data_IF_618740194970
#
_entry.id   IF_618740194970
#
_cell.length_a   1.000
_cell.length_b   1.000
_cell.length_c   1.000
_cell.angle_alpha   90.00
_cell.angle_beta   90.00
_cell.angle_gamma   90.00
#
_symmetry.space_group_name_H-M   'P 1'
#
loop_
_entity.id
_entity.type
_entity.pdbx_description
1 polymer ?
#
# COMPACT_ATOMS: atom_id res chain seq x y z
N UNK A 1 -38.88 26.02 -22.58
CA UNK A 1 -37.51 26.64 -22.34
C UNK A 1 -37.26 26.15 -20.65
N UNK A 2 -36.64 25.21 -20.42
CA UNK A 2 -36.34 24.30 -19.40
C UNK A 2 -34.61 24.38 -18.80
N UNK A 3 -34.61 24.70 -18.02
CA UNK A 3 -33.19 24.40 -17.36
C UNK A 3 -32.67 22.83 -17.20
N UNK A 4 -31.68 22.73 -17.91
CA UNK A 4 -30.51 21.46 -17.06
C UNK A 4 -30.22 22.22 -16.17
N UNK A 5 -30.69 21.64 -14.66
CA UNK A 5 -29.41 21.27 -13.94
C UNK A 5 -28.01 20.78 -13.73
N UNK A 6 -26.98 21.80 -13.44
CA UNK A 6 -25.35 21.09 -13.02
C UNK A 6 -25.50 20.07 -12.53
N UNK A 7 -25.16 18.79 -12.61
CA UNK A 7 -24.66 17.97 -11.82
C UNK A 7 -23.08 18.03 -12.00
N UNK A 8 -22.17 18.64 -11.42
CA UNK A 8 -20.90 18.64 -11.54
C UNK A 8 -20.47 17.29 -10.71
N UNK A 9 -20.55 16.22 -11.42
CA UNK A 9 -19.74 14.90 -11.00
C UNK A 9 -18.44 15.42 -11.87
N UNK A 10 -17.52 15.16 -10.79
CA UNK A 10 -16.06 14.85 -11.11
C UNK A 10 -15.92 13.81 -11.62
N UNK A 11 -15.31 13.66 -13.45
CA UNK A 11 -15.19 12.98 -13.98
C UNK A 11 -13.51 12.51 -13.59
N UNK A 12 -13.84 11.26 -12.68
CA UNK A 12 -12.44 10.56 -12.76
C UNK A 12 -11.59 10.05 -14.03
N UNK A 13 -10.61 10.73 -14.18
CA UNK A 13 -10.17 10.92 -15.65
C UNK A 13 -9.61 9.69 -16.17
N UNK A 14 -10.60 9.22 -17.09
CA UNK A 14 -10.76 8.04 -17.91
C UNK A 14 -9.39 7.86 -19.13
N UNK A 15 -8.63 7.97 -18.34
CA UNK A 15 -7.11 7.14 -19.45
C UNK A 15 -5.84 6.20 -19.03
N UNK A 16 -6.44 5.65 -18.03
CA UNK A 16 -5.34 4.96 -17.20
C UNK A 16 -5.18 3.45 -17.91
N UNK A 17 -6.26 3.13 -19.08
CA UNK A 17 -6.25 2.05 -19.82
C UNK A 17 -5.43 1.67 -20.96
N UNK A 18 -4.85 2.73 -21.70
CA UNK A 18 -4.13 2.94 -22.81
C UNK A 18 -2.94 2.70 -22.44
N UNK A 19 -2.11 2.06 -23.97
CA UNK A 19 -0.80 1.29 -23.16
C UNK A 19 0.09 2.27 -23.06
N UNK A 20 0.31 3.55 -23.55
CA UNK A 20 1.50 5.00 -23.17
C UNK A 20 1.66 5.18 -21.85
N UNK A 21 0.13 5.34 -21.04
CA UNK A 21 -0.08 5.64 -19.76
C UNK A 21 0.70 4.32 -18.85
N UNK A 22 0.40 3.31 -19.23
CA UNK A 22 0.53 2.01 -18.30
C UNK A 22 2.26 2.01 -18.53
N UNK A 23 2.94 2.38 -19.81
CA UNK A 23 4.06 2.35 -19.80
C UNK A 23 5.04 3.46 -19.10
N UNK A 24 4.32 4.63 -18.98
CA UNK A 24 4.43 5.64 -18.26
C UNK A 24 4.34 5.41 -16.73
N UNK A 25 3.51 4.75 -16.50
CA UNK A 25 3.51 4.05 -14.79
C UNK A 25 4.41 3.57 -14.52
N UNK A 26 4.91 2.24 -15.14
CA UNK A 26 6.25 1.26 -15.01
C UNK A 26 7.68 2.12 -14.92
N UNK A 27 7.58 3.30 -15.96
CA UNK A 27 8.67 4.57 -16.08
C UNK A 27 8.94 4.88 -14.45
N UNK A 28 7.41 5.30 -14.23
CA UNK A 28 7.26 5.89 -12.54
C UNK A 28 7.81 5.24 -11.72
N UNK A 29 7.29 3.95 -11.83
CA UNK A 29 7.53 2.93 -10.49
C UNK A 29 9.32 2.54 -10.29
N UNK A 30 10.11 2.63 -11.57
CA UNK A 30 11.52 2.63 -12.23
C UNK A 30 12.40 3.54 -11.42
N UNK A 31 11.31 5.15 -11.40
CA UNK A 31 12.11 6.09 -11.11
C UNK A 31 12.31 6.23 -9.42
N UNK A 32 10.73 5.58 -8.87
CA UNK A 32 10.81 5.31 -7.62
C UNK A 32 12.47 4.67 -6.80
N UNK A 33 12.28 3.45 -7.82
CA UNK A 33 13.11 2.75 -7.46
C UNK A 33 14.61 3.38 -7.15
N UNK A 34 14.99 4.41 -8.16
CA UNK A 34 15.95 4.82 -7.98
C UNK A 34 16.07 5.98 -6.96
N UNK A 35 15.22 6.61 -6.74
CA UNK A 35 15.11 7.77 -5.87
C UNK A 35 14.85 6.75 -4.23
N UNK A 36 14.81 5.54 -3.62
CA UNK A 36 14.53 5.37 -2.60
C UNK A 36 15.76 4.15 -2.46
N UNK A 37 17.42 4.16 -3.33
CA UNK A 37 18.32 3.20 -3.34
C UNK A 37 17.94 2.00 -3.16
N UNK A 38 16.94 1.64 -4.49
CA UNK A 38 17.12 0.15 -4.72
C UNK A 38 15.68 -0.15 -3.76
N UNK A 39 15.13 0.68 -2.94
CA UNK A 39 13.53 0.01 -1.75
C UNK A 39 12.69 0.14 -2.48
N UNK A 40 11.52 -0.41 -2.17
CA UNK A 40 10.49 -0.60 -2.64
C UNK A 40 9.49 0.82 -1.90
N UNK A 41 9.67 0.70 -0.64
CA UNK A 41 9.08 2.08 0.41
C UNK A 41 10.13 2.63 1.47
N UNK A 42 9.96 3.57 1.91
CA UNK A 42 10.65 4.21 3.00
C UNK A 42 10.02 3.66 4.40
N UNK A 43 8.93 3.09 3.91
CA UNK A 43 8.67 2.29 5.52
C UNK A 43 9.25 0.94 6.14
N UNK A 44 9.32 1.12 6.99
CA UNK A 44 10.38 -0.02 8.00
C UNK A 44 9.01 -1.22 7.62
N UNK A 45 9.07 -2.21 6.67
CA UNK A 45 8.35 -3.08 6.66
C UNK A 45 8.73 -4.45 7.25
N UNK A 46 7.14 -4.85 8.51
CA UNK A 46 7.64 -5.73 9.55
C UNK A 46 8.70 -7.19 8.85
N UNK A 47 8.87 -7.74 9.79
CA UNK A 47 9.94 -9.26 9.34
C UNK A 47 8.99 -10.23 9.00
N UNK A 48 7.66 -10.57 9.90
CA UNK A 48 6.69 -11.42 9.69
C UNK A 48 5.45 -10.82 9.29
N UNK A 49 5.67 -10.08 7.89
CA UNK A 49 4.37 -9.92 7.01
C UNK A 49 3.76 -11.54 6.66
N UNK A 50 2.45 -11.05 7.28
CA UNK A 50 1.34 -12.29 6.16
C UNK A 50 0.24 -11.33 5.32
N UNK A 51 -0.33 -10.55 5.70
CA UNK A 51 -0.88 -9.79 4.43
C UNK A 51 -0.92 -7.84 4.26
N UNK A 52 -0.95 -8.27 3.07
CA UNK A 52 -0.20 -6.63 2.25
C UNK A 52 -1.23 -5.87 1.54
N UNK A 53 -1.92 -4.98 1.23
CA UNK A 53 -2.49 -4.62 0.97
C UNK A 53 -1.86 -3.40 -0.11
N UNK A 54 -2.41 -3.64 -1.72
CA UNK A 54 -1.71 -2.49 -2.44
C UNK A 54 -2.80 -1.98 -2.75
N UNK A 55 -3.13 -0.23 -2.44
CA UNK A 55 -4.60 0.42 -3.14
C UNK A 55 -3.80 1.13 -4.67
N UNK A 56 -4.65 1.22 -5.47
CA UNK A 56 -4.85 1.71 -6.83
C UNK A 56 -3.58 1.06 -7.27
N UNK A 57 -2.87 -0.36 -8.14
CA UNK A 57 -1.84 -1.05 -8.13
C UNK A 57 -1.70 -0.78 -9.44
N UNK A 58 -2.41 0.24 -9.94
CA UNK A 58 -1.56 1.05 -11.50
C UNK A 58 -2.18 -0.82 -12.16
N UNK A 59 -0.61 -0.75 -12.93
CA UNK A 59 -0.39 -2.47 -13.56
C UNK A 59 -0.02 -3.20 -12.70
N UNK A 60 0.34 -2.90 -11.66
CA UNK A 60 0.83 -4.14 -10.71
C UNK A 60 2.34 -4.39 -10.24
N UNK A 61 2.95 -3.51 -10.78
CA UNK A 61 4.63 -3.21 -11.02
C UNK A 61 4.84 -3.57 -9.65
N UNK A 62 4.51 -2.51 -8.63
CA UNK A 62 4.95 -2.39 -7.14
C UNK A 62 4.67 -3.51 -6.23
N UNK A 63 3.29 -4.20 -6.76
CA UNK A 63 2.99 -5.17 -6.44
C UNK A 63 3.30 -6.24 -6.56
N UNK A 64 4.07 -7.26 -7.71
CA UNK A 64 4.16 -8.06 -8.11
C UNK A 64 6.26 -8.22 -7.70
N UNK A 65 7.12 -6.55 -7.65
CA UNK A 65 8.30 -6.12 -7.09
C UNK A 65 8.32 -7.27 -5.70
N UNK A 66 6.95 -6.53 -4.95
CA UNK A 66 7.42 -6.67 -3.50
C UNK A 66 6.88 -8.36 -3.13
N UNK A 67 6.05 -9.04 -3.82
CA UNK A 67 5.63 -10.27 -4.07
C UNK A 67 7.08 -10.85 -4.36
N UNK A 68 8.27 -10.42 -4.74
CA UNK A 68 9.02 -11.29 -5.18
C UNK A 68 10.09 -10.87 -4.19
N UNK A 69 9.83 -9.96 -3.19
CA UNK A 69 11.11 -10.11 -2.23
C UNK A 69 11.20 -11.30 -1.28
N UNK A 70 9.98 -12.30 -0.89
CA UNK A 70 10.16 -13.64 -0.59
C UNK A 70 10.85 -14.42 -1.12
N UNK A 71 10.24 -14.25 -2.57
CA UNK A 71 12.11 -14.74 -3.49
C UNK A 71 13.53 -15.15 -2.90
N UNK A 72 13.91 -13.98 -1.76
CA UNK A 72 15.17 -13.84 -1.46
C UNK A 72 15.30 -14.02 -0.09
N UNK A 73 14.13 -15.03 0.70
CA UNK A 73 13.99 -15.30 2.16
C UNK A 73 13.76 -14.37 3.20
N UNK A 74 12.90 -13.39 2.39
CA UNK A 74 12.99 -12.19 3.73
C UNK A 74 11.68 -12.61 4.47
N UNK A 75 10.07 -13.13 3.94
CA UNK A 75 9.16 -12.95 4.88
C UNK A 75 9.06 -14.46 5.12
N UNK A 76 9.14 -15.33 4.45
CA UNK A 76 8.82 -17.06 4.36
C UNK A 76 10.59 -17.63 5.37
N UNK A 77 10.06 -17.92 5.84
CA UNK A 77 10.73 -19.17 6.67
C UNK A 77 10.54 -20.24 6.04
N UNK A 78 10.66 -20.49 4.69
CA UNK A 78 10.50 -21.58 4.26
C UNK A 78 11.67 -22.27 3.85
N UNK A 79 12.30 -23.03 5.21
CA UNK A 79 13.42 -23.87 5.10
C UNK A 79 12.45 -24.91 3.72
N UNK A 80 12.82 -25.23 2.33
CA UNK A 80 12.48 -26.32 1.52
C UNK A 80 12.69 -27.57 2.14
N UNK A 81 13.44 -27.67 3.12
CA UNK A 81 13.68 -29.08 3.73
C UNK A 81 12.74 -29.91 4.81
N UNK A 82 11.98 -28.62 5.37
CA UNK A 82 10.71 -28.90 6.89
C UNK A 82 9.47 -29.46 6.46
N UNK A 83 9.40 -30.78 6.84
CA UNK A 83 8.38 -31.50 6.36
C UNK A 83 7.04 -31.26 6.76
N UNK A 84 7.45 -29.98 7.79
CA UNK A 84 6.26 -29.24 8.32
C UNK A 84 6.02 -27.84 7.28
N UNK A 85 6.24 -28.06 5.99
CA UNK A 85 5.45 -27.11 4.73
C UNK A 85 4.42 -26.69 4.95
N UNK A 86 3.16 -27.14 5.02
CA UNK A 86 2.10 -27.54 6.08
C UNK A 86 1.71 -26.00 6.99
N UNK A 87 2.64 -26.07 7.68
CA UNK A 87 2.76 -25.16 8.95
C UNK A 87 3.07 -23.51 8.77
N UNK A 88 3.63 -23.12 7.34
CA UNK A 88 4.06 -21.92 6.96
C UNK A 88 3.03 -21.55 6.17
N UNK A 89 2.11 -20.62 6.67
CA UNK A 89 0.95 -19.65 5.60
C UNK A 89 1.82 -19.23 4.74
N UNK A 90 1.36 -18.87 3.39
CA UNK A 90 1.72 -18.43 2.46
C UNK A 90 1.28 -16.76 2.43
N UNK A 91 2.35 -15.76 3.18
CA UNK A 91 1.69 -14.57 3.07
C UNK A 91 1.45 -13.99 1.59
N UNK A 92 0.42 -13.19 1.69
CA UNK A 92 -0.61 -12.89 0.50
C UNK A 92 -0.83 -11.55 0.41
N UNK A 93 -0.40 -10.96 -1.04
CA UNK A 93 -0.54 -9.75 -1.30
C UNK A 93 -1.66 -9.57 -1.91
N UNK A 94 -2.75 -8.55 -1.63
CA UNK A 94 -4.18 -8.13 -2.49
C UNK A 94 -3.75 -7.17 -2.91
N UNK A 95 -3.64 -7.10 -4.21
CA UNK A 95 -3.59 -5.45 -5.06
C UNK A 95 -4.89 -5.38 -5.44
N UNK A 96 -5.11 -3.84 -5.22
CA UNK A 96 -7.05 -3.48 -5.70
C UNK A 96 -6.57 -2.72 -6.65
N UNK A 97 -7.77 -2.18 -8.03
CA UNK A 97 -7.78 -1.13 -9.20
C UNK A 97 -9.21 -1.24 -9.48
N UNK A 98 -9.56 -0.16 -9.43
CA UNK A 98 -11.30 0.27 -10.28
C UNK A 98 -10.87 -0.52 -11.96
N UNK A 99 -9.70 -0.86 -12.85
CA UNK A 99 -9.55 -1.51 -13.79
C UNK A 99 -8.75 -2.81 -13.65
N UNK A 100 -8.99 -4.01 -14.82
CA UNK A 100 -8.31 -5.16 -14.66
C UNK A 100 -6.71 -4.42 -15.97
N UNK A 101 -5.88 -4.04 -14.90
CA UNK A 101 -4.76 -3.54 -15.94
C UNK A 101 -3.56 -4.65 -15.61
N UNK A 102 -3.85 -5.37 -14.83
CA UNK A 102 -2.69 -6.70 -14.15
C UNK A 102 -2.52 -7.33 -14.98
N UNK A 103 -1.12 -8.09 -15.02
CA UNK A 103 -1.30 -8.91 -16.10
C UNK A 103 -1.89 -10.58 -15.64
N UNK A 104 -1.85 -11.23 -16.78
CA UNK A 104 -2.19 -12.40 -16.66
C UNK A 104 -1.78 -13.53 -15.46
N UNK A 105 -0.42 -13.65 -15.58
CA UNK A 105 0.23 -14.15 -14.65
C UNK A 105 0.74 -13.30 -13.37
N UNK A 106 0.77 -13.94 -12.01
CA UNK A 106 0.61 -13.35 -10.86
C UNK A 106 1.91 -14.27 -9.99
N UNK A 107 2.56 -14.00 -9.05
CA UNK A 107 3.51 -14.75 -8.18
C UNK A 107 2.21 -15.32 -7.29
N UNK A 108 2.81 -16.58 -6.94
CA UNK A 108 1.24 -17.79 -5.72
C UNK A 108 1.24 -16.73 -5.38
N UNK A 109 1.73 -15.99 -4.49
CA UNK A 109 1.71 -14.80 -2.99
C UNK A 109 0.74 -13.79 -3.42
N UNK A 110 0.67 -13.32 -4.70
CA UNK A 110 -0.16 -11.88 -5.26
C UNK A 110 -1.32 -11.92 -6.09
N UNK A 111 -2.46 -11.59 -5.32
CA UNK A 111 -3.75 -11.18 -6.62
C UNK A 111 -3.88 -9.88 -6.52
N UNK A 112 -5.01 -9.85 -8.07
CA UNK A 112 -5.31 -8.62 -7.95
C UNK A 112 -6.75 -8.53 -7.84
N UNK A 113 -7.42 -7.90 -7.29
CA UNK A 113 -9.12 -7.48 -7.24
C UNK A 113 -9.31 -6.05 -7.96
N UNK A 114 -10.71 -6.35 -8.75
CA UNK A 114 -11.30 -5.12 -9.36
C UNK A 114 -12.11 -4.53 -7.99
N UNK A 115 -11.76 -3.18 -7.09
CA UNK A 115 -11.93 -2.89 -6.17
C UNK A 115 -12.15 -1.38 -6.47
N UNK A 116 -12.79 -0.60 -5.75
CA UNK A 116 -13.11 0.68 -5.36
C UNK A 116 -12.39 0.86 -3.68
N UNK A 117 -11.12 1.26 -3.61
CA UNK A 117 -10.88 1.77 -2.54
C UNK A 117 -11.75 3.04 -1.91
N UNK A 118 -12.74 3.27 -1.95
CA UNK A 118 -12.78 4.49 -1.62
C UNK A 118 -14.30 3.81 -1.15
N UNK A 119 -14.86 2.62 -1.46
CA UNK A 119 -15.46 1.56 -0.80
C UNK A 119 -15.43 1.28 0.48
N UNK A 120 -16.55 0.38 1.13
CA UNK A 120 -16.01 -0.39 2.26
C UNK A 120 -15.44 -1.77 1.82
N UNK A 121 -14.59 -1.67 2.58
CA UNK A 121 -13.26 -2.83 2.36
C UNK A 121 -13.85 -3.51 2.98
N UNK A 122 -14.44 -5.40 2.41
CA UNK A 122 -14.81 -5.86 2.84
C UNK A 122 -13.88 -7.03 3.49
N UNK A 123 -12.78 -7.30 3.61
CA UNK A 123 -11.78 -7.96 3.90
C UNK A 123 -12.34 -8.52 5.45
N UNK A 124 -12.20 -9.65 5.52
CA UNK A 124 -12.18 -10.47 7.34
C UNK A 124 -11.10 -9.62 8.05
N UNK A 125 -9.93 -9.67 7.44
CA UNK A 125 -9.08 -9.87 8.62
C UNK A 125 -8.10 -8.53 8.36
N UNK A 126 -7.46 -7.98 9.16
CA UNK A 126 -6.76 -6.88 9.05
C UNK A 126 -5.54 -7.12 8.26
N UNK A 127 -4.62 -6.68 7.93
CA UNK A 127 -3.36 -6.13 7.18
C UNK A 127 -2.55 -5.99 7.88
N UNK A 128 -0.98 -6.37 7.73
CA UNK A 128 -0.21 -5.69 8.33
C UNK A 128 1.10 -4.54 7.57
N UNK A 129 0.61 -4.73 6.08
CA UNK A 129 1.68 -3.60 5.62
C UNK A 129 0.29 -2.92 4.41
N UNK A 130 -0.02 -2.25 4.54
CA UNK A 130 -0.51 -1.18 3.82
C UNK A 130 -0.23 -0.18 3.19
N UNK A 131 -0.01 -0.24 1.52
CA UNK A 131 0.43 0.47 0.61
C UNK A 131 -0.30 1.13 -0.32
N UNK A 132 0.26 2.53 -0.42
CA UNK A 132 -0.34 3.01 -2.19
C UNK A 132 0.79 4.24 -2.26
N UNK A 133 1.00 4.48 -3.45
CA UNK A 133 1.11 5.66 -4.04
C UNK A 133 0.71 6.14 -5.07
N UNK A 134 0.93 7.42 -5.68
CA UNK A 134 0.51 8.52 -6.24
C UNK A 134 -1.29 7.96 -6.26
N UNK A 135 -2.30 8.09 -5.67
CA UNK A 135 -3.78 7.92 -5.55
C UNK A 135 -4.31 9.37 -4.72
N UNK A 136 -2.90 10.34 -4.89
CA UNK A 136 -3.28 11.67 -4.38
C UNK A 136 -4.48 12.20 -5.60
N UNK A 137 -4.81 12.31 -6.35
CA UNK A 137 -5.78 12.53 -7.58
C UNK A 137 -6.70 11.56 -7.60
N UNK A 138 -7.02 10.87 -6.99
CA UNK A 138 -7.84 10.09 -6.88
C UNK A 138 -8.70 9.17 -5.74
N UNK A 139 -8.41 10.24 -4.71
CA UNK A 139 -9.64 10.24 -3.47
C UNK A 139 -10.14 11.25 -3.15
N UNK A 140 -11.46 11.19 -3.09
CA UNK A 140 -12.64 11.79 -2.58
C UNK A 140 -12.81 12.53 -1.27
N UNK A 141 -11.93 11.46 -0.18
CA UNK A 141 -12.22 12.00 1.27
C UNK A 141 -10.94 10.96 1.88
N UNK A 142 -9.81 11.87 2.10
CA UNK A 142 -8.59 11.80 2.49
C UNK A 142 -8.89 11.29 3.88
N UNK A 143 -10.08 11.62 4.89
CA UNK A 143 -9.62 11.38 6.20
C UNK A 143 -10.57 9.91 6.12
N UNK A 144 -11.52 10.00 5.22
CA UNK A 144 -11.96 8.31 5.29
C UNK A 144 -11.23 7.71 4.94
N UNK A 145 -10.50 7.62 3.60
CA UNK A 145 -9.43 6.88 3.50
C UNK A 145 -8.42 6.47 4.88
N UNK A 146 -7.92 7.40 5.67
CA UNK A 146 -6.95 7.33 6.60
C UNK A 146 -7.81 6.35 7.51
N UNK A 147 -8.93 6.47 8.23
CA UNK A 147 -9.82 5.92 9.08
C UNK A 147 -9.78 4.48 8.53
N UNK A 148 -10.72 4.32 7.24
CA UNK A 148 -10.71 2.98 6.75
C UNK A 148 -8.71 2.57 6.54
N UNK A 149 -7.71 2.73 6.48
CA UNK A 149 -6.42 1.95 6.38
C UNK A 149 -6.13 2.08 8.19
N UNK A 150 -6.81 2.94 9.32
CA UNK A 150 -6.42 2.63 10.71
C UNK A 150 -7.19 1.46 11.05
N UNK A 151 -8.19 1.42 10.53
CA UNK A 151 -9.37 0.57 10.79
C UNK A 151 -9.22 -1.23 10.82
N UNK A 152 -8.07 -1.23 9.45
CA UNK A 152 -7.55 -2.58 8.68
C UNK A 152 -6.27 -2.88 8.82
N UNK A 153 -5.68 -1.68 9.69
CA UNK A 153 -4.27 -2.21 10.07
C UNK A 153 -4.29 -2.74 11.10
N UNK A 154 -3.03 -4.13 11.18
CA UNK A 154 -3.00 -4.48 12.91
C UNK A 154 -2.78 -3.62 13.65
N UNK A 155 -2.73 -3.64 15.01
CA UNK A 155 -1.92 -2.70 16.30
C UNK A 155 -0.88 -2.60 15.73
N UNK A 156 0.40 -3.57 15.41
CA UNK A 156 1.63 -3.05 14.76
C UNK A 156 2.00 -2.89 13.72
N UNK A 157 0.80 -2.93 12.55
CA UNK A 157 0.99 -2.62 11.13
C UNK A 157 1.31 -1.39 10.46
N UNK A 158 2.18 -1.57 9.64
CA UNK A 158 2.80 -0.08 8.93
C UNK A 158 1.84 0.19 7.77
N UNK A 159 1.77 2.05 7.75
CA UNK A 159 1.53 2.57 6.86
C UNK A 159 2.48 3.78 6.61
N UNK A 160 2.90 3.56 5.28
CA UNK A 160 3.46 4.98 4.90
C UNK A 160 3.57 6.20 5.83
N UNK A 161 2.27 6.90 5.61
CA UNK A 161 1.55 7.87 6.44
C UNK A 161 1.24 7.97 7.83
N UNK A 162 1.14 6.86 8.25
CA UNK A 162 1.15 6.66 9.78
C UNK A 162 2.31 7.09 10.79
N UNK A 163 3.53 6.46 9.68
CA UNK A 163 5.01 7.15 10.66
C UNK A 163 4.78 8.51 10.86
N UNK A 164 4.58 9.14 10.27
CA UNK A 164 4.33 10.82 9.94
C UNK A 164 3.81 11.12 10.85
N UNK A 165 2.74 10.47 11.67
CA UNK A 165 2.24 10.79 13.47
C UNK A 165 2.84 10.53 14.18
N UNK A 166 3.70 9.14 14.29
CA UNK A 166 4.29 9.13 15.56
C UNK A 166 4.98 9.71 15.62
N UNK A 167 6.38 10.52 14.85
CA UNK A 167 7.65 10.97 14.91
C UNK A 167 7.42 12.60 14.96
N UNK A 168 5.76 13.11 15.14
CA UNK A 168 5.23 14.22 15.45
C UNK A 168 5.11 14.54 16.67
N UNK A 169 4.47 13.11 17.32
CA UNK A 169 4.13 12.96 19.18
C UNK A 169 5.31 13.33 19.72
N UNK A 170 6.74 12.81 19.06
CA UNK A 170 7.90 12.79 19.71
C UNK A 170 8.60 14.31 19.98
N UNK A 171 8.05 14.80 19.57
CA UNK A 171 9.05 16.39 19.68
C UNK A 171 8.58 17.47 20.86
N UNK A 172 7.65 17.05 21.82
CA UNK A 172 7.29 17.15 23.38
C UNK A 172 7.65 16.24 24.29
N UNK A 173 8.73 16.66 24.86
CA UNK A 173 9.09 17.17 25.74
C UNK A 173 10.57 17.42 25.98
N UNK A 174 11.13 18.63 26.12
CA UNK A 174 12.27 19.24 26.79
C UNK A 174 12.49 19.31 27.93
N UNK A 175 13.38 17.96 28.71
CA UNK A 175 13.57 18.44 30.54
C UNK A 175 14.16 19.89 30.81
N UNK A 176 12.77 20.21 32.00
CA UNK A 176 13.32 21.56 32.46
C UNK A 176 15.05 21.59 32.80
N UNK A 177 15.36 22.57 32.57
CA UNK A 177 16.43 22.91 32.86
C UNK A 177 16.39 23.71 34.84
N UNK A 178 16.63 22.69 35.44
CA UNK A 178 16.80 22.52 36.93
C UNK A 178 17.99 23.44 37.39
N UNK A 179 17.70 24.98 37.87
CA UNK A 179 18.33 25.87 38.79
C UNK A 179 19.20 25.18 39.96
N UNK A 180 20.08 25.44 39.71
CA UNK A 180 21.07 25.17 40.88
C UNK A 180 22.33 26.13 41.46
N UNK A 181 21.35 26.60 42.78
CA UNK A 181 22.45 27.74 43.32
C UNK A 181 23.45 27.22 44.07
N UNK A 182 24.82 27.93 43.75
CA UNK A 182 25.25 28.59 45.19
C UNK A 182 26.14 29.39 44.84
#
# INVERSE_FOLDING_TARGET
MTRLSSQGGLVKSQKPNDRTEQDHMDLVHHVYRLLLDGKLCRAPIPDNVQRVLDLSTGTGVWAMDFAKLDSLGKFSNLSLSDENASKYRLWRLFGTNFSPLQPKWTPPNCRFEVDDFERDWLYAEPFDFIHAREIEGCISDRNMLFRRVFRRLKPDGVHPLALRRQQRGERRERPGLVKGHN
#
